data_IF_363604627724
#
_entry.id   IF_363604627724
#
_cell.length_a   1.000
_cell.length_b   1.000
_cell.length_c   1.000
_cell.angle_alpha   90.00
_cell.angle_beta   90.00
_cell.angle_gamma   90.00
#
_symmetry.space_group_name_H-M   'P 1'
#
loop_
_entity.id
_entity.type
_entity.pdbx_description
1 polymer ?
#
# COMPACT_ATOMS: atom_id res chain seq x y z
N UNK A 1 10.76 16.03 -7.70
CA UNK A 1 11.38 15.37 -7.03
C UNK A 1 11.45 14.10 -6.19
N UNK A 2 13.24 14.04 -5.55
CA UNK A 2 13.39 12.40 -5.73
C UNK A 2 12.76 11.60 -4.68
N UNK A 3 12.88 10.31 -4.64
CA UNK A 3 12.40 9.39 -4.16
C UNK A 3 12.16 9.42 -2.76
N UNK A 4 12.81 9.55 -1.65
CA UNK A 4 12.74 9.80 -0.04
C UNK A 4 11.87 11.76 -0.13
N UNK A 5 12.15 12.35 -0.84
CA UNK A 5 11.33 13.10 -0.85
C UNK A 5 10.15 13.30 -0.66
N UNK A 6 9.54 12.66 -1.62
CA UNK A 6 8.34 12.54 -2.06
C UNK A 6 7.62 11.65 -0.96
N UNK A 7 8.17 10.63 -0.49
CA UNK A 7 7.61 9.48 0.35
C UNK A 7 7.93 10.49 2.04
N UNK A 8 8.76 11.27 2.09
CA UNK A 8 8.77 12.46 3.33
C UNK A 8 7.77 13.31 3.44
N UNK A 9 7.14 14.05 2.03
CA UNK A 9 6.34 14.93 2.34
C UNK A 9 5.05 14.25 2.11
N UNK A 10 4.91 13.28 1.00
CA UNK A 10 3.38 12.52 1.48
C UNK A 10 3.04 12.42 2.38
N UNK A 11 3.95 11.32 3.64
CA UNK A 11 3.84 10.77 4.89
C UNK A 11 3.80 12.04 5.63
N UNK A 12 4.50 13.30 5.96
CA UNK A 12 4.11 14.21 6.81
C UNK A 12 2.61 14.46 6.37
N UNK A 13 2.25 15.08 5.36
CA UNK A 13 0.55 15.28 4.96
C UNK A 13 0.07 14.63 5.84
N UNK A 14 -0.12 13.19 5.37
CA UNK A 14 -0.94 12.33 6.06
C UNK A 14 -1.06 12.16 7.57
N UNK A 15 0.23 11.95 8.12
CA UNK A 15 0.77 12.18 9.54
C UNK A 15 -0.46 13.70 10.22
N UNK A 16 -0.49 14.61 9.69
CA UNK A 16 -0.64 15.89 10.16
C UNK A 16 -2.07 15.76 9.70
N UNK A 17 -3.04 15.40 9.04
CA UNK A 17 -4.44 14.84 8.50
C UNK A 17 -5.05 13.70 9.49
N UNK A 18 -4.25 12.87 9.76
CA UNK A 18 -4.66 11.57 10.17
C UNK A 18 -4.42 12.18 12.13
N UNK A 19 -3.75 13.24 12.50
CA UNK A 19 -3.16 14.20 13.50
C UNK A 19 -5.08 14.70 14.04
N UNK A 20 -5.39 14.84 12.91
CA UNK A 20 -6.71 15.75 13.22
C UNK A 20 -7.70 14.87 13.18
N UNK A 21 -7.87 14.21 12.34
CA UNK A 21 -9.05 13.31 12.49
C UNK A 21 -8.76 12.10 13.58
N UNK A 22 -8.32 11.84 14.30
CA UNK A 22 -7.73 11.21 15.35
C UNK A 22 -7.86 11.85 16.34
N UNK A 23 -7.97 13.62 16.62
CA UNK A 23 -7.92 14.43 17.68
C UNK A 23 -9.55 14.46 17.92
N UNK A 24 -10.06 14.57 16.82
CA UNK A 24 -11.46 14.75 16.43
C UNK A 24 -12.42 13.47 17.03
N UNK A 25 -11.73 11.98 16.90
CA UNK A 25 -12.41 10.96 17.01
C UNK A 25 -12.26 10.81 18.71
N UNK A 26 -11.37 11.18 19.18
CA UNK A 26 -11.10 10.71 20.59
C UNK A 26 -11.71 11.20 21.92
N UNK A 27 -12.22 12.22 20.61
CA UNK A 27 -13.66 13.44 21.95
C UNK A 27 -14.68 12.57 21.91
N UNK A 28 -14.92 11.48 21.12
CA UNK A 28 -16.05 10.41 21.24
C UNK A 28 -16.15 9.17 21.53
N UNK A 29 -14.85 8.84 21.71
CA UNK A 29 -14.66 7.31 21.84
C UNK A 29 -14.22 6.97 23.37
N UNK A 30 -14.14 7.89 23.94
CA UNK A 30 -13.55 7.67 26.08
C UNK A 30 -11.92 7.67 25.43
N UNK A 31 -11.38 7.29 26.73
CA UNK A 31 -9.87 6.99 26.56
C UNK A 31 -9.47 5.62 26.41
N UNK A 32 -8.55 5.69 25.51
CA UNK A 32 -8.27 4.10 24.99
C UNK A 32 -7.40 3.50 26.00
N UNK A 33 -8.08 1.97 26.59
CA UNK A 33 -7.40 1.30 27.94
C UNK A 33 -5.91 1.36 27.57
N UNK A 34 -5.68 1.15 26.46
CA UNK A 34 -4.00 0.43 26.25
C UNK A 34 -3.34 0.86 25.04
N UNK A 35 -2.92 2.57 25.30
CA UNK A 35 -2.66 3.35 24.37
C UNK A 35 -1.09 2.54 24.03
N UNK A 36 -0.03 2.06 24.98
CA UNK A 36 0.96 1.64 24.55
C UNK A 36 0.91 0.69 23.37
N UNK A 37 -0.05 -0.70 23.40
CA UNK A 37 -0.58 -1.23 22.41
C UNK A 37 -0.78 -0.95 21.08
N UNK A 38 -1.92 0.37 20.89
CA UNK A 38 -1.80 0.80 19.90
C UNK A 38 -0.69 1.39 18.91
N UNK A 39 0.10 2.32 20.04
CA UNK A 39 1.57 2.67 19.84
C UNK A 39 1.94 1.78 18.95
N UNK A 40 2.46 0.33 19.77
CA UNK A 40 3.33 0.00 19.48
C UNK A 40 2.76 -0.89 17.71
N UNK A 41 1.86 -1.42 17.73
CA UNK A 41 1.06 -1.64 16.67
C UNK A 41 0.98 -1.06 15.59
N UNK A 42 0.44 0.57 15.74
CA UNK A 42 0.83 1.35 14.59
C UNK A 42 2.12 1.79 13.97
N UNK A 43 3.21 1.63 15.10
CA UNK A 43 4.69 1.37 14.71
C UNK A 43 5.14 0.27 13.41
N UNK A 44 4.43 -0.49 13.94
CA UNK A 44 4.81 -1.76 13.46
C UNK A 44 4.19 -1.93 11.57
N UNK A 45 3.01 -1.46 11.58
CA UNK A 45 2.12 -1.32 10.69
C UNK A 45 2.75 -0.08 9.49
N UNK A 46 3.28 1.13 10.48
CA UNK A 46 4.71 2.07 9.94
C UNK A 46 5.71 1.31 9.25
N UNK A 47 6.35 0.47 10.09
CA UNK A 47 7.51 0.21 9.48
C UNK A 47 7.01 -1.13 8.24
N UNK A 48 6.28 -1.73 8.06
CA UNK A 48 6.13 -2.40 7.36
C UNK A 48 5.44 -1.69 5.87
N UNK A 49 5.00 -0.34 6.19
CA UNK A 49 4.62 0.52 4.78
C UNK A 49 5.79 0.84 4.38
N UNK A 50 6.41 1.53 4.97
CA UNK A 50 7.86 2.48 4.64
C UNK A 50 8.54 1.30 4.16
N UNK A 51 8.78 0.58 4.35
CA UNK A 51 9.54 -0.56 3.77
C UNK A 51 9.25 -1.34 2.73
N UNK A 52 7.51 -1.11 2.51
CA UNK A 52 7.29 -1.51 0.88
C UNK A 52 7.13 -0.31 0.29
N UNK A 53 7.27 1.04 1.36
CA UNK A 53 6.83 2.23 -0.24
C UNK A 53 8.59 2.39 -0.51
N UNK A 54 9.56 2.36 -0.10
CA UNK A 54 10.80 2.75 -0.15
C UNK A 54 11.33 1.74 -1.10
N UNK A 55 11.07 0.15 -1.11
CA UNK A 55 11.51 -0.98 -1.75
C UNK A 55 11.17 -0.76 -3.58
N UNK A 56 9.92 -0.13 -3.06
CA UNK A 56 9.02 0.15 -4.69
C UNK A 56 9.54 0.90 -5.32
N UNK A 57 9.51 2.34 -4.65
CA UNK A 57 10.56 3.58 -5.40
C UNK A 57 11.63 2.98 -5.36
N UNK A 58 12.44 2.39 -4.72
CA UNK A 58 14.11 2.02 -5.30
C UNK A 58 13.79 1.44 -6.48
N UNK A 59 13.20 -0.28 -6.48
CA UNK A 59 12.86 -1.21 -7.20
C UNK A 59 12.37 -0.26 -9.06
N UNK A 60 11.46 0.43 -8.48
CA UNK A 60 10.86 1.75 -9.54
C UNK A 60 12.26 2.13 -10.64
N UNK A 61 13.19 2.24 -10.20
CA UNK A 61 14.32 3.16 -10.75
C UNK A 61 15.09 2.06 -11.51
N UNK A 62 15.08 0.39 -11.47
CA UNK A 62 15.57 -0.59 -12.06
C UNK A 62 14.87 -1.71 -12.98
N UNK A 63 13.46 -0.82 -12.65
CA UNK A 63 12.31 -2.11 -13.38
C UNK A 63 11.14 -0.81 -14.41
N UNK A 64 10.26 -1.71 -15.02
CA UNK A 64 9.25 -0.86 -15.65
C UNK A 64 8.35 -0.52 -14.64
N UNK A 65 7.40 0.57 -15.11
CA UNK A 65 6.26 0.55 -13.83
C UNK A 65 5.15 -0.62 -14.18
N UNK A 66 5.19 -1.02 -15.37
CA UNK A 66 3.96 -2.30 -15.23
C UNK A 66 4.57 -3.59 -14.94
N UNK A 67 5.91 -3.72 -14.66
CA UNK A 67 6.51 -4.78 -13.81
C UNK A 67 6.68 -4.51 -12.08
N UNK A 68 6.88 -3.64 -11.93
CA UNK A 68 6.96 -2.87 -10.44
C UNK A 68 5.40 -3.14 -9.91
N UNK A 69 4.35 -3.15 -10.81
CA UNK A 69 2.98 -2.48 -10.16
C UNK A 69 2.52 -4.50 -10.51
N UNK A 70 2.73 -5.34 -11.61
CA UNK A 70 2.38 -6.58 -11.36
C UNK A 70 3.16 -7.27 -9.97
N UNK A 71 4.63 -6.75 -9.48
CA UNK A 71 5.01 -7.69 -8.90
C UNK A 71 4.73 -7.01 -7.07
N UNK A 72 4.36 -6.09 -7.04
CA UNK A 72 3.27 -5.42 -5.89
C UNK A 72 2.17 -6.18 -5.45
N UNK A 73 1.70 -6.43 -6.65
CA UNK A 73 0.28 -6.98 -6.56
C UNK A 73 0.19 -8.21 -6.11
N UNK A 74 1.59 -9.00 -6.04
CA UNK A 74 1.31 -10.64 -5.39
C UNK A 74 1.96 -10.39 -3.63
N UNK A 75 1.82 -9.54 -3.44
CA UNK A 75 1.09 -9.32 -1.95
C UNK A 75 -0.38 -10.06 -1.41
N UNK A 76 -1.26 -10.04 -2.81
CA UNK A 76 -2.50 -11.03 -2.71
C UNK A 76 -2.35 -12.30 -1.96
N UNK A 77 -1.24 -13.11 -2.82
CA UNK A 77 -1.00 -14.42 -2.61
C UNK A 77 0.09 -14.80 -1.21
N UNK A 78 0.73 -13.52 -0.89
CA UNK A 78 1.81 -13.41 0.32
C UNK A 78 0.83 -13.14 1.70
N UNK A 79 -0.45 -12.11 1.59
CA UNK A 79 -0.68 -12.28 2.77
C UNK A 79 -1.64 -13.65 3.55
N UNK A 80 -2.47 -14.64 2.72
CA UNK A 80 -2.92 -15.66 2.62
C UNK A 80 -1.93 -16.57 3.76
N UNK A 81 -0.52 -16.76 3.41
CA UNK A 81 0.71 -17.26 3.73
C UNK A 81 1.11 -17.14 4.69
N UNK A 82 0.87 -15.42 5.23
CA UNK A 82 1.66 -14.81 6.65
C UNK A 82 0.42 -15.18 7.24
N UNK A 83 -1.16 -15.24 7.15
CA UNK A 83 -1.97 -15.06 8.66
C UNK A 83 -1.88 -16.71 8.76
N UNK A 84 -1.37 -17.90 7.62
CA UNK A 84 -1.53 -19.42 7.74
C UNK A 84 -0.30 -19.23 8.56
N UNK A 85 1.00 -18.89 8.55
CA UNK A 85 2.18 -19.36 9.16
C UNK A 85 2.46 -18.85 10.78
N UNK A 86 1.71 -17.31 10.81
CA UNK A 86 1.67 -16.75 12.11
C UNK A 86 0.10 -16.71 13.09
N UNK A 87 -0.64 -17.08 12.53
CA UNK A 87 -1.96 -17.27 12.88
C UNK A 87 -2.58 -18.47 12.79
N UNK A 88 -1.81 -19.71 12.35
CA UNK A 88 -2.35 -20.59 11.50
C UNK A 88 -3.86 -21.08 11.61
N UNK A 89 -4.66 -20.18 10.77
CA UNK A 89 -5.82 -19.94 10.17
C UNK A 89 -5.41 -20.58 9.12
N UNK A 90 -6.24 -21.70 8.87
CA UNK A 90 -6.47 -22.59 7.79
C UNK A 90 -7.22 -21.44 6.95
N UNK A 91 -6.64 -20.92 5.40
CA UNK A 91 -7.14 -20.55 4.39
C UNK A 91 -8.14 -21.19 3.35
N UNK A 92 -9.41 -20.15 3.49
CA UNK A 92 -10.15 -21.08 3.02
C UNK A 92 -10.04 -21.16 1.18
N UNK A 93 -9.96 -22.76 0.54
CA UNK A 93 -9.90 -22.57 -0.92
C UNK A 93 -10.88 -21.33 -1.92
N UNK A 94 -11.95 -21.10 -1.67
CA UNK A 94 -12.21 -19.74 -2.08
C UNK A 94 -11.14 -18.23 -2.11
N UNK A 95 -10.29 -18.66 -1.12
CA UNK A 95 -9.69 -17.64 -0.82
C UNK A 95 -8.25 -17.82 -1.62
N UNK A 96 -7.65 -18.31 -1.47
CA UNK A 96 -6.29 -19.26 -2.67
C UNK A 96 -6.75 -19.32 -3.87
N UNK A 97 -7.81 -19.71 -4.52
CA UNK A 97 -8.56 -19.50 -6.03
C UNK A 97 -8.49 -17.93 -6.28
N UNK A 98 -9.36 -17.43 -5.37
CA UNK A 98 -9.62 -15.72 -5.20
C UNK A 98 -7.90 -15.33 -5.90
N UNK A 99 -6.91 -15.71 -4.81
CA UNK A 99 -5.77 -14.78 -5.00
C UNK A 99 -4.75 -15.31 -6.25
N UNK A 100 -4.88 -16.68 -6.37
CA UNK A 100 -4.18 -16.96 -7.68
C UNK A 100 -5.14 -16.36 -9.48
N UNK A 101 -6.21 -16.26 -9.23
CA UNK A 101 -6.84 -15.57 -10.14
C UNK A 101 -6.73 -13.73 -10.48
N UNK A 102 -6.40 -13.30 -9.40
CA UNK A 102 -6.10 -11.75 -8.95
C UNK A 102 -4.78 -12.13 -9.79
N UNK A 103 -3.58 -12.69 -9.38
CA UNK A 103 -2.50 -12.85 -9.63
C UNK A 103 -2.42 -12.91 -11.26
N UNK A 104 -3.33 -13.59 -12.11
CA UNK A 104 -3.55 -14.10 -13.57
C UNK A 104 -3.87 -13.02 -13.82
N UNK A 105 -4.98 -12.09 -13.64
CA UNK A 105 -5.60 -10.86 -13.94
C UNK A 105 -4.38 -9.64 -13.62
N UNK A 106 -3.96 -9.56 -13.43
CA UNK A 106 -2.58 -8.34 -12.87
C UNK A 106 -1.64 -8.69 -13.84
N UNK A 107 -1.16 -10.34 -13.75
CA UNK A 107 0.28 -10.27 -15.00
C UNK A 107 -0.56 -10.04 -16.34
N UNK A 108 -1.85 -10.07 -16.69
CA UNK A 108 -2.32 -10.13 -17.97
C UNK A 108 -2.47 -8.52 -18.31
N UNK A 109 -2.74 -7.21 -17.16
CA UNK A 109 -2.93 -5.97 -17.57
C UNK A 109 -1.52 -5.39 -17.56
N UNK A 110 -0.32 -6.13 -16.91
CA UNK A 110 1.00 -5.68 -16.67
C UNK A 110 2.37 -6.26 -17.07
N UNK A 111 2.02 -7.30 -17.32
CA UNK A 111 3.58 -7.58 -18.55
C UNK A 111 3.37 -7.69 -19.66
N UNK A 112 4.12 -7.22 -20.20
CA UNK A 112 4.31 -6.82 -21.86
C UNK A 112 5.87 -8.07 -22.18
N UNK A 113 5.77 -9.26 -22.68
CA UNK A 113 6.77 -9.97 -22.95
C UNK A 113 8.01 -10.03 -22.62
N UNK A 114 8.50 -9.41 -21.73
CA UNK A 114 9.69 -9.85 -21.72
C UNK A 114 10.39 -9.74 -20.11
N UNK A 115 10.42 -10.94 -19.51
CA UNK A 115 10.63 -11.83 -18.40
C UNK A 115 11.87 -12.02 -18.15
N UNK A 116 12.87 -11.06 -18.22
CA UNK A 116 14.30 -10.86 -17.81
C UNK A 116 14.40 -10.11 -16.18
N UNK A 117 14.78 -10.92 -15.19
CA UNK A 117 15.01 -10.72 -13.96
C UNK A 117 15.87 -9.93 -13.40
N UNK A 118 15.56 -8.18 -13.21
CA UNK A 118 16.22 -7.44 -13.04
C UNK A 118 16.23 -7.25 -11.20
N UNK A 119 17.48 -6.37 -11.07
CA UNK A 119 17.70 -5.88 -9.84
C UNK A 119 16.26 -5.34 -9.13
N UNK A 120 16.07 -4.25 -10.18
CA UNK A 120 14.34 -3.39 -9.68
C UNK A 120 13.33 -4.90 -9.14
N UNK A 121 13.25 -5.42 -9.66
CA UNK A 121 12.38 -7.18 -10.10
C UNK A 121 12.42 -7.44 -8.25
N UNK A 122 13.57 -7.93 -8.22
CA UNK A 122 13.81 -8.54 -6.68
C UNK A 122 13.58 -7.62 -5.53
N UNK A 123 14.11 -6.86 -5.81
CA UNK A 123 13.36 -5.18 -4.59
C UNK A 123 11.76 -4.97 -4.71
N UNK A 124 11.46 -4.73 -5.81
CA UNK A 124 9.98 -4.73 -6.15
C UNK A 124 8.97 -6.21 -5.25
N UNK A 125 9.82 -7.40 -5.67
CA UNK A 125 9.19 -8.83 -4.82
C UNK A 125 9.23 -8.21 -3.31
N UNK A 126 10.41 -7.78 -2.90
CA UNK A 126 10.45 -7.73 -1.54
C UNK A 126 9.72 -6.45 -0.76
N UNK A 127 8.89 -5.56 -1.36
CA UNK A 127 8.14 -4.41 -1.30
C UNK A 127 6.87 -5.51 -0.75
N UNK A 128 6.57 -6.29 -2.14
CA UNK A 128 5.30 -7.24 -1.77
C UNK A 128 5.13 -7.58 -0.60
N UNK A 129 6.25 -7.93 0.24
CA UNK A 129 6.33 -8.92 1.48
C UNK A 129 5.91 -7.57 2.46
N UNK A 130 6.79 -5.94 1.97
CA UNK A 130 6.32 -5.07 3.49
C UNK A 130 5.24 -5.03 3.04
N UNK A 131 4.11 -4.50 1.69
CA UNK A 131 2.55 -4.21 2.14
C UNK A 131 2.10 -5.65 2.27
N UNK A 132 2.22 -6.67 2.14
CA UNK A 132 1.32 -8.00 2.95
C UNK A 132 1.89 -8.13 4.26
N UNK A 133 2.79 -7.50 4.92
CA UNK A 133 2.72 -7.39 6.54
C UNK A 133 1.95 -6.41 6.78
N UNK A 134 1.69 -4.94 6.10
CA UNK A 134 1.31 -3.96 6.34
C UNK A 134 -0.56 -4.59 6.20
N UNK A 135 -0.86 -5.14 5.11
CA UNK A 135 -2.29 -5.72 5.33
C UNK A 135 -2.19 -6.15 6.24
N UNK A 136 -1.76 -7.79 6.69
CA UNK A 136 -1.78 -8.10 8.05
C UNK A 136 -1.93 -7.70 8.65
N UNK A 137 -1.02 -6.97 9.30
CA UNK A 137 -0.80 -6.20 11.05
C UNK A 137 -2.09 -5.37 10.79
N UNK A 138 -2.77 -4.68 9.96
CA UNK A 138 -3.90 -3.63 9.78
C UNK A 138 -4.59 -4.36 10.00
N UNK A 139 -5.43 -6.06 9.47
CA UNK A 139 -6.52 -6.49 9.38
C UNK A 139 -6.43 -7.31 11.40
N UNK A 140 -5.60 -7.26 11.69
CA UNK A 140 -5.25 -8.08 13.57
C UNK A 140 -5.19 -6.95 14.17
N UNK A 141 -5.26 -5.74 13.67
CA UNK A 141 -4.28 -4.94 15.04
C UNK A 141 -5.63 -3.90 15.19
N UNK A 142 -6.53 -3.62 14.03
CA UNK A 142 -7.90 -2.85 13.86
C UNK A 142 -8.58 -3.67 14.34
N UNK A 143 -8.88 -4.93 14.50
CA UNK A 143 -9.87 -5.37 15.57
C UNK A 143 -9.88 -5.24 17.09
N UNK A 144 -8.31 -4.59 17.45
CA UNK A 144 -8.68 -4.08 19.44
C UNK A 144 -7.88 -2.80 19.17
N UNK A 145 -8.13 -1.91 17.98
CA UNK A 145 -7.28 -0.47 18.30
C UNK A 145 -8.30 0.26 17.39
N UNK A 146 -8.48 1.79 17.99
CA UNK A 146 -9.59 2.58 16.64
C UNK A 146 -8.46 2.67 15.77
N UNK A 147 -9.12 2.79 13.88
CA UNK A 147 -8.46 2.68 12.85
C UNK A 147 -7.80 3.93 12.76
N UNK A 148 -8.59 5.18 13.75
CA UNK A 148 -7.61 6.27 13.64
C UNK A 148 -6.59 6.74 14.51
N UNK A 149 -6.07 6.19 15.47
CA UNK A 149 -5.12 6.30 15.96
C UNK A 149 -3.90 5.03 15.64
N UNK A 150 -4.50 3.90 14.98
CA UNK A 150 -3.58 2.75 14.16
C UNK A 150 -2.58 3.96 12.94
N UNK A 151 -3.49 4.06 12.20
CA UNK A 151 -3.41 4.98 11.11
C UNK A 151 -2.20 6.66 11.47
N UNK A 152 -3.01 7.05 12.25
CA UNK A 152 -2.23 8.76 12.96
C UNK A 152 -0.49 8.13 13.03
N UNK A 153 0.03 7.06 14.00
CA UNK A 153 1.11 6.33 14.39
C UNK A 153 1.42 5.22 13.26
N UNK A 154 0.90 4.63 12.31
CA UNK A 154 1.56 4.43 11.16
C UNK A 154 2.21 5.53 10.21
N UNK A 155 1.35 6.44 10.09
CA UNK A 155 1.73 7.68 8.87
C UNK A 155 3.24 8.67 9.59
N UNK A 156 3.10 8.85 10.90
CA UNK A 156 4.26 8.70 11.76
C UNK A 156 4.88 8.23 11.38
N UNK A 157 4.84 7.00 12.09
CA UNK A 157 6.28 6.18 12.01
C UNK A 157 7.20 6.14 10.66
N UNK A 158 6.00 5.52 9.04
CA UNK A 158 6.84 6.17 8.28
C UNK A 158 7.17 7.80 7.75
N UNK A 159 6.83 8.46 8.14
CA UNK A 159 7.35 10.10 7.73
C UNK A 159 8.37 10.28 8.07
N UNK A 160 8.77 9.74 9.70
CA UNK A 160 10.02 9.70 10.67
C UNK A 160 11.43 8.88 9.74
N UNK A 161 10.77 7.84 9.34
CA UNK A 161 11.72 6.59 8.65
C UNK A 161 12.20 7.39 7.44
N UNK A 162 11.09 8.08 6.79
CA UNK A 162 11.22 8.55 5.28
C UNK A 162 11.83 10.12 5.42
N UNK A 163 12.05 10.47 6.90
CA UNK A 163 13.28 11.70 7.09
C UNK A 163 14.18 11.61 6.93
N UNK A 164 14.67 9.93 7.95
CA UNK A 164 16.07 9.57 7.94
C UNK A 164 16.68 9.16 7.14
N UNK A 165 15.74 8.17 5.67
CA UNK A 165 16.69 7.76 4.74
C UNK A 165 16.65 8.70 3.78
N UNK A 166 15.80 10.32 3.82
CA UNK A 166 16.31 11.36 2.99
C UNK A 166 17.07 11.81 3.27
N UNK A 167 17.69 11.99 4.74
CA UNK A 167 18.82 12.67 5.33
C UNK A 167 20.03 11.70 4.85
N UNK A 168 20.43 10.30 5.21
CA UNK A 168 21.29 9.05 5.02
C UNK A 168 21.27 8.75 2.95
N UNK A 169 20.40 9.41 1.98
CA UNK A 169 20.77 9.25 1.04
C UNK A 169 21.22 10.57 0.16
N UNK A 170 20.93 11.73 1.53
CA UNK A 170 21.57 13.14 0.86
C UNK A 170 20.65 13.84 -0.10
N UNK A 171 19.60 13.37 -0.21
CA UNK A 171 18.19 13.63 -0.79
C UNK A 171 17.93 15.24 -0.82
N UNK A 172 18.63 16.29 0.08
CA UNK A 172 17.64 17.41 0.94
C UNK A 172 18.17 18.43 -0.19
N UNK A 173 18.03 18.51 -1.23
CA UNK A 173 18.13 19.64 -2.40
C UNK A 173 16.49 19.44 -2.67
N UNK A 174 15.87 20.58 -2.88
CA UNK A 174 14.12 20.16 -2.79
C UNK A 174 14.10 21.46 -3.93
N UNK A 175 14.40 20.35 -5.11
CA UNK A 175 14.15 21.73 -6.69
C UNK A 175 12.61 21.02 -6.93
N UNK A 176 11.68 21.55 -6.47
CA UNK A 176 10.03 21.08 -7.24
C UNK A 176 9.43 21.77 -8.04
N UNK A 177 9.11 21.70 -9.26
CA UNK A 177 8.27 22.65 -9.96
C UNK A 177 6.93 22.43 -9.38
N UNK A 178 5.95 23.47 -9.36
CA UNK A 178 4.75 23.61 -9.15
C UNK A 178 3.82 22.24 -9.67
N UNK A 179 3.75 21.35 -10.64
CA UNK A 179 3.40 20.75 -10.90
C UNK A 179 3.94 18.96 -9.49
N UNK A 180 4.90 19.22 -9.64
CA UNK A 180 5.60 18.02 -8.44
C UNK A 180 5.27 18.48 -7.32
N UNK A 181 5.00 19.56 -6.57
CA UNK A 181 3.70 20.11 -5.39
C UNK A 181 2.45 19.57 -6.38
N UNK A 182 1.89 19.66 -6.58
CA UNK A 182 -0.04 19.47 -6.91
C UNK A 182 0.37 17.69 -6.99
N UNK A 183 1.43 17.08 -7.49
CA UNK A 183 1.02 15.75 -7.29
C UNK A 183 1.52 15.14 -5.91
N UNK A 184 2.03 15.81 -5.24
CA UNK A 184 2.85 15.11 -3.87
C UNK A 184 1.44 15.75 -3.05
N UNK A 185 0.66 16.78 -3.12
CA UNK A 185 -0.38 17.16 -2.58
C UNK A 185 -1.82 15.94 -2.48
N UNK A 186 -2.23 15.72 -3.61
CA UNK A 186 -2.77 14.47 -4.15
C UNK A 186 -2.48 13.06 -3.74
N UNK A 187 -1.05 12.84 -3.41
CA UNK A 187 -0.40 11.51 -3.41
C UNK A 187 -0.92 11.63 -1.65
N UNK A 188 -0.25 12.60 -1.04
CA UNK A 188 -0.91 12.80 0.48
C UNK A 188 -2.14 12.62 1.30
N UNK A 189 -2.93 13.59 0.62
CA UNK A 189 -4.18 13.77 0.88
C UNK A 189 -5.21 12.42 0.34
N UNK A 190 -5.46 12.65 -0.69
CA UNK A 190 -5.94 11.46 -1.26
C UNK A 190 -5.71 9.65 -1.16
N UNK A 191 -4.21 9.71 -1.96
CA UNK A 191 -3.87 8.45 -2.10
C UNK A 191 -3.40 7.90 -0.83
N UNK A 192 -2.65 8.57 0.07
CA UNK A 192 -2.63 8.16 1.52
C UNK A 192 -3.62 8.77 2.50
N UNK A 193 -3.57 9.74 2.74
CA UNK A 193 -5.12 10.19 4.08
C UNK A 193 -5.79 9.21 3.75
N UNK A 194 -7.07 8.93 2.34
CA UNK A 194 -7.84 8.86 2.56
C UNK A 194 -7.79 7.34 2.27
N UNK A 195 -7.22 6.82 1.28
CA UNK A 195 -7.13 5.66 1.12
C UNK A 195 -6.58 4.63 2.21
N UNK A 196 -5.61 4.93 2.96
CA UNK A 196 -5.46 4.22 4.45
C UNK A 196 -6.14 4.22 5.22
N UNK A 197 -7.23 5.28 5.52
CA UNK A 197 -7.97 5.46 6.53
C UNK A 197 -9.45 4.83 6.30
N UNK A 198 -9.72 4.26 4.84
CA UNK A 198 -10.96 3.93 4.32
C UNK A 198 -10.62 2.47 4.79
N UNK A 199 -9.17 1.64 4.04
CA UNK A 199 -8.71 0.71 4.21
C UNK A 199 -8.87 0.21 5.25
N UNK A 200 -8.37 0.70 6.26
CA UNK A 200 -7.94 0.70 7.90
C UNK A 200 -9.29 0.01 8.47
N UNK A 201 -10.42 1.13 8.42
CA UNK A 201 -11.81 1.55 8.68
C UNK A 201 -12.55 -0.26 8.13
N UNK A 202 -12.64 -0.26 6.70
CA UNK A 202 -12.89 -1.45 6.13
C UNK A 202 -12.68 -3.15 6.50
N UNK A 203 -11.23 -3.08 6.76
CA UNK A 203 -10.52 -4.17 7.39
C UNK A 203 -10.86 -4.50 8.90
N UNK A 204 -11.52 -3.86 9.69
CA UNK A 204 -12.54 -4.09 10.57
C UNK A 204 -13.33 -5.33 10.77
N UNK A 205 -13.85 -5.36 9.22
CA UNK A 205 -14.79 -6.48 8.96
C UNK A 205 -14.66 -6.93 8.20
N UNK A 206 -13.45 -7.25 7.59
CA UNK A 206 -12.85 -7.94 5.94
C UNK A 206 -12.00 -8.69 6.69
N UNK A 207 -11.88 -10.27 6.31
CA UNK A 207 -10.53 -11.03 6.48
C UNK A 207 -9.75 -10.59 5.55
N UNK A 208 -7.92 -10.52 6.14
CA UNK A 208 -6.95 -10.03 5.37
C UNK A 208 -6.78 -10.89 4.19
N UNK A 209 -7.23 -11.66 3.57
CA UNK A 209 -7.14 -12.34 2.69
C UNK A 209 -8.05 -11.56 1.08
N UNK A 210 -9.10 -11.55 2.02
CA UNK A 210 -10.51 -11.08 0.92
C UNK A 210 -9.83 -9.31 0.98
N UNK A 211 -9.26 -9.12 1.87
CA UNK A 211 -9.00 -7.45 1.83
C UNK A 211 -7.87 -7.11 0.92
N UNK A 212 -6.80 -8.37 1.13
CA UNK A 212 -6.07 -8.12 -0.13
C UNK A 212 -6.58 -8.51 -1.59
N UNK A 213 -7.31 -9.33 -1.73
CA UNK A 213 -7.93 -9.81 -2.98
C UNK A 213 -9.05 -8.32 -3.64
N UNK A 214 -9.40 -7.31 -2.28
CA UNK A 214 -10.29 -6.16 -2.97
C UNK A 214 -9.45 -5.20 -3.58
N UNK A 215 -8.12 -5.20 -2.78
CA UNK A 215 -7.12 -3.91 -2.97
C UNK A 215 -6.38 -4.36 -4.32
N UNK A 216 -6.14 -5.53 -4.72
CA UNK A 216 -5.93 -6.00 -6.07
C UNK A 216 -6.63 -5.49 -7.40
N UNK A 217 -8.35 -4.97 -6.52
CA UNK A 217 -8.89 -3.91 -8.10
C UNK A 217 -8.20 -2.75 -8.37
N UNK A 218 -7.42 -2.11 -8.04
CA UNK A 218 -6.80 -1.60 -7.44
C UNK A 218 -6.18 -0.79 -9.29
N UNK A 219 -5.69 -2.33 -9.78
CA UNK A 219 -5.30 -2.83 -11.42
C UNK A 219 -6.18 -2.26 -12.34
N UNK A 220 -7.34 -3.01 -11.96
CA UNK A 220 -8.86 -2.84 -12.47
C UNK A 220 -9.03 -1.44 -12.70
N UNK A 221 -8.86 -0.81 -11.62
CA UNK A 221 -9.73 0.84 -11.69
C UNK A 221 -8.39 1.64 -12.49
N UNK A 222 -7.20 1.21 -12.14
CA UNK A 222 -6.37 2.04 -12.90
C UNK A 222 -6.14 1.66 -14.52
N UNK A 223 -6.57 0.53 -14.81
CA UNK A 223 -6.62 0.17 -16.42
C UNK A 223 -7.96 0.84 -16.92
N UNK A 224 -9.03 0.71 -16.31
CA UNK A 224 -10.28 1.89 -16.96
C UNK A 224 -9.75 3.58 -16.11
N UNK A 225 -9.21 3.91 -15.83
CA UNK A 225 -9.02 5.58 -15.86
C UNK A 225 -8.03 5.99 -16.90
N UNK A 226 -6.95 4.59 -17.14
CA UNK A 226 -5.75 4.73 -18.21
C UNK A 226 -6.82 5.22 -19.74
N UNK A 227 -7.46 4.00 -19.53
CA UNK A 227 -8.79 4.71 -20.93
C UNK A 227 -9.23 5.80 -20.98
N UNK A 228 -9.84 6.15 -19.82
CA UNK A 228 -10.95 7.26 -20.11
C UNK A 228 -9.70 8.26 -20.05
N UNK A 229 -8.58 8.61 -19.78
CA UNK A 229 -7.92 9.75 -19.55
C UNK A 229 -6.88 9.72 -20.20
N UNK A 230 -6.17 8.80 -20.54
CA UNK A 230 -4.97 8.88 -21.75
C UNK A 230 -5.05 8.46 -22.69
N UNK A 231 -6.84 7.90 -23.22
CA UNK A 231 -7.33 7.40 -24.50
C UNK A 231 -6.35 6.24 -24.61
N UNK A 232 -6.07 5.32 -24.18
CA UNK A 232 -5.19 3.83 -24.40
C UNK A 232 -6.43 3.11 -25.15
N UNK A 233 -5.93 2.38 -26.52
CA UNK A 233 -6.69 1.65 -27.20
C UNK A 233 -7.15 0.21 -26.20
N UNK A 234 -8.58 0.30 -26.17
CA UNK A 234 -8.65 -1.43 -25.55
C UNK A 234 -8.49 -2.41 -26.23
N UNK A 235 -7.38 -3.42 -25.11
CA UNK A 235 -7.47 -4.51 -25.51
C UNK A 235 -7.74 -5.67 -25.27
N UNK A 236 -8.20 -6.93 -25.99
CA UNK A 236 -8.46 -8.09 -26.05
C UNK A 236 -8.30 -8.97 -24.27
N UNK A 237 -6.53 -8.51 -23.99
CA UNK A 237 -5.70 -8.97 -22.91
C UNK A 237 -6.66 -7.98 -22.02
N UNK A 238 -6.25 -6.41 -21.99
CA UNK A 238 -7.37 -5.99 -20.87
C UNK A 238 -8.37 -6.12 -20.32
N UNK A 239 -9.40 -6.74 -21.14
CA UNK A 239 -10.72 -6.84 -20.25
C UNK A 239 -10.69 -8.36 -20.41
N UNK A 240 -9.76 -9.05 -20.77
CA UNK A 240 -9.50 -10.67 -20.10
C UNK A 240 -9.05 -10.51 -18.74
N UNK A 241 -7.82 -9.89 -18.70
CA UNK A 241 -7.27 -9.24 -17.09
C UNK A 241 -8.50 -8.71 -16.15
N UNK A 242 -9.07 -7.80 -16.62
CA UNK A 242 -9.62 -7.23 -15.52
C UNK A 242 -11.07 -8.28 -15.00
N UNK A 243 -11.40 -9.12 -16.19
CA UNK A 243 -12.79 -9.87 -15.63
C UNK A 243 -12.35 -10.98 -15.08
N UNK A 244 -10.72 -11.26 -14.93
CA UNK A 244 -9.93 -12.56 -14.13
C UNK A 244 -9.83 -11.90 -12.14
N UNK A 245 -9.48 -10.37 -12.61
CA UNK A 245 -9.49 -9.85 -10.91
C UNK A 245 -10.83 -9.96 -10.32
N UNK A 246 -11.72 -9.32 -11.28
CA UNK A 246 -13.46 -9.38 -10.38
C UNK A 246 -13.96 -11.14 -10.28
#
# INVERSE_FOLDING_TARGET
MKPFQIMMVRFLLASVLMGMISMGQHKKEGKLENRAGAIKAGILMGIALFAGFALQIIGLQYTTPSKNAFLTALNVVIVPFIAFIILKKKVGMKGIIGAIMSVIGVALLSLNGNLTLSLGDGLTLLCAVGFAFQIFFTGEFVKKYPASVLNMVQMITAFVLSAVSLVIFGENDFQVTTQGWLSVLYLGVISTTVCYLLQTACQKYVDETKAAIVLSMESVFGTIFSIIILHEVITLRMVIGCATIL
#
